data_IF_742110297153
#
_entry.id   IF_742110297153
#
_cell.length_a   1.000
_cell.length_b   1.000
_cell.length_c   1.000
_cell.angle_alpha   90.00
_cell.angle_beta   90.00
_cell.angle_gamma   90.00
#
_symmetry.space_group_name_H-M   'P 1'
#
loop_
_entity.id
_entity.type
_entity.pdbx_description
1 polymer ?
#
# COMPACT_ATOMS: atom_id res chain seq x y z
N UNK A 1 7.53 5.25 -14.52
CA UNK A 1 6.10 4.42 -14.50
C UNK A 1 6.58 3.14 -13.74
N UNK A 2 6.01 2.07 -12.82
CA UNK A 2 6.06 0.89 -12.56
C UNK A 2 5.38 0.22 -13.63
N UNK A 3 6.52 -0.92 -14.27
CA UNK A 3 5.94 -2.09 -15.45
C UNK A 3 5.06 -3.09 -14.64
N UNK A 4 3.70 -3.25 -15.77
CA UNK A 4 2.90 -3.85 -15.40
C UNK A 4 2.56 -4.89 -14.81
N UNK A 5 3.72 -5.57 -14.67
CA UNK A 5 3.92 -7.22 -14.01
C UNK A 5 3.90 -6.93 -12.61
N UNK A 6 4.15 -5.61 -12.15
CA UNK A 6 4.03 -5.35 -10.72
C UNK A 6 2.97 -4.57 -10.24
N UNK A 7 2.16 -4.28 -10.89
CA UNK A 7 0.37 -3.59 -10.83
C UNK A 7 -0.47 -4.62 -9.79
N UNK A 8 -0.91 -4.37 -9.22
CA UNK A 8 -1.90 -5.61 -8.89
C UNK A 8 -1.85 -5.51 -7.03
N UNK A 9 -2.55 -6.77 -6.57
CA UNK A 9 -2.39 -6.64 -5.00
C UNK A 9 -1.45 -8.03 -4.96
N UNK A 10 -1.02 -7.81 -4.35
CA UNK A 10 0.32 -8.94 -3.77
C UNK A 10 0.23 -9.32 -2.11
N UNK A 11 0.67 -10.51 -2.26
CA UNK A 11 0.23 -11.38 -0.47
C UNK A 11 1.53 -12.27 -0.68
N UNK A 12 2.10 -11.96 1.01
CA UNK A 12 3.44 -12.72 1.19
C UNK A 12 3.09 -14.40 1.53
N UNK A 13 3.73 -15.27 0.81
CA UNK A 13 3.69 -16.73 1.41
C UNK A 13 4.47 -16.51 2.25
N UNK A 14 5.71 -15.98 2.13
CA UNK A 14 6.85 -15.87 3.22
C UNK A 14 7.94 -15.53 3.08
N UNK A 15 9.10 -15.02 4.19
CA UNK A 15 9.90 -14.33 4.34
C UNK A 15 10.94 -15.63 5.02
N UNK A 16 12.04 -15.46 4.28
CA UNK A 16 13.16 -16.24 4.81
C UNK A 16 14.79 -15.51 5.22
N UNK A 17 14.86 -15.76 6.11
CA UNK A 17 16.45 -14.77 6.35
C UNK A 17 17.55 -15.84 6.11
N UNK A 18 19.05 -14.75 6.14
CA UNK A 18 20.11 -15.55 6.16
C UNK A 18 20.70 -15.92 7.87
N UNK A 19 19.78 -15.11 8.89
CA UNK A 19 20.18 -15.82 9.93
C UNK A 19 19.17 -16.89 10.37
N UNK A 20 18.64 -17.78 9.76
CA UNK A 20 18.07 -19.37 9.79
C UNK A 20 17.03 -18.99 10.48
N UNK A 21 16.34 -17.76 10.87
CA UNK A 21 14.84 -17.11 10.93
C UNK A 21 13.51 -17.18 9.55
N UNK A 22 12.59 -17.34 9.66
CA UNK A 22 11.73 -16.91 9.05
C UNK A 22 9.98 -16.92 9.57
N UNK A 23 9.59 -16.28 8.31
CA UNK A 23 7.87 -15.99 9.31
C UNK A 23 6.79 -16.60 8.05
N UNK A 24 5.99 -17.29 8.18
CA UNK A 24 4.90 -17.62 7.21
C UNK A 24 3.40 -17.01 8.39
N UNK A 25 3.57 -16.44 8.64
CA UNK A 25 2.31 -16.31 9.52
C UNK A 25 1.57 -14.29 9.18
N UNK A 26 2.55 -13.85 8.91
CA UNK A 26 2.22 -12.07 9.08
C UNK A 26 1.67 -11.95 7.66
N UNK A 27 0.37 -11.57 8.23
CA UNK A 27 -0.56 -10.96 6.90
C UNK A 27 -0.12 -9.50 6.69
N UNK A 28 0.53 -10.10 5.05
CA UNK A 28 1.07 -9.14 4.50
C UNK A 28 0.45 -8.52 2.96
N UNK A 29 -0.30 -7.36 3.15
CA UNK A 29 -0.74 -6.53 1.56
C UNK A 29 0.00 -5.41 1.01
N UNK A 30 0.28 -6.08 -0.23
CA UNK A 30 1.65 -5.15 -1.14
C UNK A 30 0.49 -4.87 -1.81
N UNK A 31 -0.75 -3.58 -1.89
CA UNK A 31 -0.52 -2.97 -3.05
C UNK A 31 0.17 -1.88 -4.13
N UNK A 32 0.00 -2.28 -5.64
CA UNK A 32 0.78 -1.30 -6.19
C UNK A 32 0.24 -1.12 -7.67
N UNK A 33 0.38 0.43 -7.42
CA UNK A 33 -0.64 0.97 -8.55
C UNK A 33 0.69 1.76 -9.84
N UNK A 34 0.50 2.13 -10.85
CA UNK A 34 1.34 2.55 -11.78
C UNK A 34 2.56 3.54 -11.26
N UNK A 35 1.93 3.83 -9.98
CA UNK A 35 3.07 4.98 -9.30
C UNK A 35 3.28 4.48 -7.86
N UNK A 36 2.18 4.65 -7.37
CA UNK A 36 2.26 4.37 -6.30
C UNK A 36 1.85 3.44 -5.18
N UNK A 37 2.47 2.66 -3.97
CA UNK A 37 2.04 1.79 -2.90
C UNK A 37 1.67 2.00 -2.06
N UNK A 38 0.88 0.89 -1.25
CA UNK A 38 0.48 0.87 0.17
C UNK A 38 0.99 -0.47 0.54
N UNK A 39 1.58 -0.83 1.42
CA UNK A 39 1.73 -2.19 2.24
C UNK A 39 1.76 -1.87 4.04
N UNK A 40 1.16 -2.68 4.05
CA UNK A 40 0.71 -3.83 5.79
C UNK A 40 0.69 -4.44 6.22
N UNK A 41 1.52 -4.68 7.04
CA UNK A 41 2.25 -6.57 7.55
C UNK A 41 1.59 -6.40 8.94
N UNK A 42 0.87 -7.23 9.38
CA UNK A 42 0.01 -7.54 10.43
C UNK A 42 0.19 -9.35 11.27
N UNK A 43 1.22 -8.91 12.05
CA UNK A 43 1.99 -10.30 12.83
C UNK A 43 0.35 -10.83 13.21
N UNK A 44 0.40 -12.19 13.56
CA UNK A 44 -1.17 -12.77 14.20
C UNK A 44 -0.94 -12.58 15.88
N UNK A 45 -0.35 -12.07 16.49
CA UNK A 45 -0.60 -11.53 17.65
C UNK A 45 -0.35 -10.00 17.76
N UNK A 46 -0.74 -9.00 16.68
CA UNK A 46 -0.59 -7.91 16.26
C UNK A 46 0.62 -7.19 16.82
N UNK A 47 1.63 -7.53 17.83
CA UNK A 47 2.67 -7.01 18.04
C UNK A 47 4.16 -6.99 16.71
N UNK A 48 4.32 -5.51 16.63
CA UNK A 48 5.34 -4.87 15.69
C UNK A 48 4.25 -5.00 14.45
N UNK A 49 3.43 -4.50 14.23
CA UNK A 49 2.45 -4.29 13.15
C UNK A 49 3.45 -2.87 12.34
N UNK A 50 3.45 -3.12 11.24
CA UNK A 50 3.96 -2.15 10.56
C UNK A 50 3.74 -2.21 9.27
N UNK A 51 3.59 -1.13 8.64
CA UNK A 51 3.58 -0.69 6.87
C UNK A 51 3.49 0.68 6.45
N UNK A 52 3.48 0.99 5.26
CA UNK A 52 3.88 2.81 5.06
C UNK A 52 3.68 2.34 3.50
N UNK A 53 3.29 3.67 2.79
CA UNK A 53 2.63 4.13 1.69
C UNK A 53 3.62 5.22 0.91
N UNK A 54 3.41 5.31 -0.35
CA UNK A 54 4.71 6.34 -0.91
C UNK A 54 4.69 5.95 -2.65
N UNK A 55 5.69 6.39 -3.13
CA UNK A 55 6.54 6.32 -4.19
C UNK A 55 7.18 4.89 -4.52
N UNK A 56 6.76 4.14 -5.93
CA UNK A 56 8.05 2.77 -6.24
C UNK A 56 8.44 3.43 -7.26
N UNK A 57 9.64 3.22 -7.34
CA UNK A 57 10.82 3.05 -8.56
C UNK A 57 11.10 1.73 -9.04
N UNK A 58 11.01 1.21 -10.30
CA UNK A 58 11.81 0.17 -10.63
C UNK A 58 12.77 0.08 -11.61
N UNK A 59 14.13 -0.26 -11.48
CA UNK A 59 14.93 0.13 -12.41
C UNK A 59 15.86 -1.08 -12.67
N UNK A 60 15.47 -1.63 -13.66
CA UNK A 60 15.46 -3.46 -13.92
C UNK A 60 14.52 -4.12 -13.21
N UNK A 61 15.34 -5.50 -12.39
CA UNK A 61 15.07 -5.99 -11.62
C UNK A 61 14.98 -5.25 -10.11
N UNK A 62 15.30 -4.17 -9.88
CA UNK A 62 15.42 -3.29 -8.70
C UNK A 62 13.97 -3.11 -8.50
N UNK A 63 13.50 -3.15 -7.65
CA UNK A 63 12.37 -2.57 -7.18
C UNK A 63 12.82 -1.58 -5.70
N UNK A 64 12.31 -0.54 -5.33
CA UNK A 64 12.58 0.34 -4.55
C UNK A 64 11.45 1.04 -4.09
N UNK A 65 10.91 1.21 -3.02
CA UNK A 65 9.90 1.64 -2.25
C UNK A 65 10.64 2.74 -1.52
N UNK A 66 9.92 3.99 -1.85
CA UNK A 66 10.00 5.18 -1.20
C UNK A 66 8.67 5.64 -0.42
N UNK A 67 9.13 5.18 0.99
CA UNK A 67 8.13 5.90 1.71
C UNK A 67 7.55 7.37 2.29
N UNK A 68 6.82 7.64 2.06
CA UNK A 68 6.15 9.32 2.42
C UNK A 68 5.27 9.28 3.72
N UNK A 69 4.65 7.97 4.40
CA UNK A 69 4.18 7.99 5.52
C UNK A 69 4.06 6.35 5.52
N UNK A 70 4.32 6.11 7.00
CA UNK A 70 4.78 4.77 7.74
C UNK A 70 4.26 4.88 8.95
N UNK A 71 3.70 3.55 9.29
CA UNK A 71 3.27 3.18 10.53
C UNK A 71 4.51 2.28 11.36
N UNK A 72 5.25 2.35 12.50
CA UNK A 72 5.02 3.28 13.81
C UNK A 72 5.54 4.36 13.16
N UNK A 73 6.76 4.53 12.29
CA UNK A 73 6.91 6.33 11.64
C UNK A 73 7.92 5.27 10.40
N UNK A 74 8.32 7.24 9.41
CA UNK A 74 9.10 6.87 8.78
C UNK A 74 10.87 6.13 9.50
N UNK A 75 11.47 5.12 8.93
CA UNK A 75 12.56 4.84 8.99
C UNK A 75 13.73 5.94 7.90
N UNK A 76 15.15 5.46 7.84
CA UNK A 76 15.99 5.99 7.05
C UNK A 76 16.29 4.72 6.42
N UNK A 77 15.89 3.33 6.85
CA UNK A 77 15.83 1.99 5.98
C UNK A 77 15.23 2.32 4.57
N UNK A 78 16.09 1.66 3.54
CA UNK A 78 15.58 1.96 2.20
C UNK A 78 15.48 0.28 2.06
N UNK A 79 13.37 0.82 1.83
CA UNK A 79 13.06 -0.77 1.39
C UNK A 79 13.05 -0.93 -0.04
N UNK A 80 14.27 -1.72 0.02
CA UNK A 80 14.52 -2.58 -1.91
C UNK A 80 14.50 -3.80 -1.79
N UNK A 81 14.57 -4.78 -3.28
CA UNK A 81 14.58 -5.88 -3.20
C UNK A 81 14.45 -5.92 -4.44
N UNK A 82 15.64 -7.04 -5.47
CA UNK A 82 15.74 -7.56 -6.71
C UNK A 82 14.50 -8.43 -6.60
N UNK A 83 13.93 -8.54 -7.78
CA UNK A 83 12.30 -8.28 -8.42
C UNK A 83 12.38 -9.68 -9.27
N UNK A 84 12.04 -11.03 -9.30
CA UNK A 84 12.15 -12.41 -10.27
C UNK A 84 11.02 -12.87 -10.16
N UNK A 85 9.93 -12.38 -11.51
CA UNK A 85 8.66 -13.22 -12.04
C UNK A 85 9.42 -14.36 -11.68
N UNK A 86 8.34 -15.63 -11.66
CA UNK A 86 8.16 -16.68 -12.18
C UNK A 86 6.95 -16.99 -13.92
N UNK A 87 6.16 -15.81 -13.12
CA UNK A 87 5.13 -15.63 -13.84
C UNK A 87 4.20 -14.79 -13.66
N UNK A 88 3.22 -14.71 -14.26
CA UNK A 88 2.19 -13.58 -13.82
C UNK A 88 1.86 -12.95 -12.35
N UNK A 89 1.47 -14.14 -11.76
CA UNK A 89 1.12 -14.59 -10.35
C UNK A 89 1.91 -14.80 -9.46
N UNK A 90 3.01 -15.11 -9.54
CA UNK A 90 4.30 -15.52 -8.69
C UNK A 90 5.66 -14.74 -8.63
N UNK A 91 6.20 -14.05 -7.78
CA UNK A 91 7.40 -13.11 -7.58
C UNK A 91 8.06 -13.49 -6.44
N UNK A 92 9.57 -13.69 -6.34
CA UNK A 92 10.50 -14.10 -5.62
C UNK A 92 11.08 -12.72 -5.73
N UNK A 93 11.57 -12.79 -4.41
CA UNK A 93 11.78 -11.01 -3.81
C UNK A 93 13.47 -11.49 -2.80
N UNK A 94 14.35 -10.75 -3.44
CA UNK A 94 15.75 -11.10 -2.74
C UNK A 94 15.83 -9.86 -2.37
N UNK A 95 16.55 -9.89 -0.84
CA UNK A 95 17.01 -8.68 -0.05
C UNK A 95 17.98 -8.15 -0.96
N UNK A 96 18.72 -7.09 -1.16
CA UNK A 96 19.91 -6.35 -1.90
C UNK A 96 21.20 -6.77 -1.79
N UNK A 97 21.68 -7.50 -0.34
CA UNK A 97 22.61 -7.81 0.71
C UNK A 97 22.59 -9.47 0.70
N UNK A 98 21.26 -9.94 -0.25
CA UNK A 98 21.11 -11.41 -0.01
C UNK A 98 20.58 -11.75 1.76
N UNK A 99 20.07 -10.71 2.39
CA UNK A 99 19.87 -10.91 3.95
C UNK A 99 18.40 -11.71 4.16
N UNK A 100 17.51 -11.76 3.02
CA UNK A 100 16.57 -12.12 3.12
C UNK A 100 16.11 -13.02 1.62
N UNK A 101 15.22 -13.67 1.53
CA UNK A 101 14.34 -13.67 0.62
C UNK A 101 12.54 -13.85 1.26
N UNK A 102 11.70 -13.57 0.12
CA UNK A 102 10.53 -13.41 -0.27
C UNK A 102 10.03 -13.83 -1.15
N UNK A 103 8.60 -14.86 -0.97
CA UNK A 103 7.94 -15.39 -2.09
C UNK A 103 6.84 -14.68 -1.90
N UNK A 104 6.11 -14.20 -3.37
CA UNK A 104 4.90 -13.13 -3.28
C UNK A 104 3.84 -14.02 -3.92
N UNK A 105 2.64 -14.02 -3.65
CA UNK A 105 1.40 -14.02 -4.72
C UNK A 105 0.62 -13.44 -5.34
N UNK A 106 0.21 -13.26 -6.48
CA UNK A 106 -1.01 -11.82 -6.60
C UNK A 106 -1.99 -12.69 -6.44
N UNK A 107 -2.97 -11.87 -5.86
CA UNK A 107 -4.71 -12.06 -5.39
C UNK A 107 -5.52 -11.16 -6.25
N UNK A 108 -6.45 -11.94 -6.95
CA UNK A 108 -7.19 -11.11 -8.02
C UNK A 108 -7.31 -10.29 -7.38
N UNK A 109 -7.14 -8.85 -8.19
CA UNK A 109 -7.68 -7.90 -7.99
C UNK A 109 -8.34 -6.69 -9.38
N UNK A 110 -7.90 -7.60 -9.83
CA UNK A 110 -8.16 -6.21 -11.41
C UNK A 110 -7.30 -5.09 -11.24
N UNK A 111 -7.27 -4.52 -12.26
CA UNK A 111 -6.59 -3.43 -12.68
C UNK A 111 -6.42 -2.16 -11.28
N UNK A 112 -5.48 -2.07 -10.81
CA UNK A 112 -5.09 -1.02 -9.46
C UNK A 112 -4.47 0.43 -10.20
N UNK A 113 -6.13 1.12 -9.73
CA UNK A 113 -5.63 2.80 -9.43
C UNK A 113 -5.18 2.89 -8.54
N UNK A 114 -4.39 4.28 -8.25
CA UNK A 114 -3.65 4.76 -7.01
C UNK A 114 -3.82 6.30 -7.21
N UNK A 115 -3.67 6.62 -6.43
CA UNK A 115 -4.14 8.30 -5.96
C UNK A 115 -3.51 8.65 -4.84
N UNK A 116 -2.61 9.91 -4.59
CA UNK A 116 -1.83 10.55 -3.92
C UNK A 116 -2.76 11.79 -3.41
N UNK A 117 -3.24 11.92 -2.07
CA UNK A 117 -3.96 13.09 -1.27
C UNK A 117 -3.25 13.61 -0.67
N UNK A 118 -3.42 14.78 -0.60
CA UNK A 118 -2.93 16.13 0.44
C UNK A 118 -4.16 16.74 0.94
N UNK A 119 -3.89 16.84 2.42
CA UNK A 119 -4.46 18.36 3.23
C UNK A 119 -4.16 19.37 2.55
N UNK A 120 -4.92 20.19 2.56
CA UNK A 120 -4.39 21.77 1.87
C UNK A 120 -3.60 22.66 2.96
N UNK A 121 -4.18 22.32 4.53
CA UNK A 121 -4.42 22.93 5.96
C UNK A 121 -2.86 22.52 6.29
N UNK A 122 -2.68 21.10 6.32
CA UNK A 122 -1.59 20.18 7.29
C UNK A 122 -0.38 20.00 6.53
N UNK A 123 -0.04 19.31 7.04
CA UNK A 123 1.61 18.02 6.22
C UNK A 123 0.84 16.60 6.20
N UNK A 124 -0.63 16.25 6.38
CA UNK A 124 -0.93 15.40 6.11
C UNK A 124 -1.40 14.92 5.07
N UNK A 125 -0.48 13.30 4.54
CA UNK A 125 -0.62 12.72 3.25
C UNK A 125 -1.75 11.65 3.30
N UNK A 126 -2.57 11.45 1.93
CA UNK A 126 -2.98 10.08 2.02
C UNK A 126 -2.86 9.48 0.95
N UNK A 127 -2.82 7.94 0.74
CA UNK A 127 -2.74 7.49 -0.55
C UNK A 127 -4.08 6.32 -0.43
N UNK A 128 -4.67 6.07 -1.51
CA UNK A 128 -6.07 5.35 -2.07
C UNK A 128 -5.51 4.60 -2.93
N UNK A 129 -5.96 3.33 -2.78
CA UNK A 129 -5.30 2.65 -4.07
C UNK A 129 -6.58 1.73 -3.93
N UNK A 130 -7.59 1.53 -4.89
CA UNK A 130 -9.02 1.22 -5.43
C UNK A 130 -8.38 -0.18 -6.88
N UNK A 131 -9.22 -1.04 -6.50
CA UNK A 131 -9.50 -2.09 -8.16
C UNK A 131 -10.88 -2.52 -7.87
N UNK A 132 -11.19 -3.76 -8.31
CA UNK A 132 -12.73 -3.76 -8.96
C UNK A 132 -13.09 -3.80 -7.18
N UNK A 133 -12.82 -4.98 -6.51
CA UNK A 133 -13.12 -6.04 -4.97
C UNK A 133 -11.85 -5.09 -3.89
N UNK A 134 -11.01 -4.52 -4.20
CA UNK A 134 -9.92 -4.03 -2.84
C UNK A 134 -9.98 -2.63 -3.00
N UNK A 135 -9.88 -2.41 -1.90
CA UNK A 135 -9.16 -0.43 -1.10
C UNK A 135 -8.18 -0.54 -0.56
N UNK A 136 -7.21 -0.06 -0.61
CA UNK A 136 -6.42 0.26 0.31
C UNK A 136 -6.32 2.17 0.87
N UNK A 137 -6.16 2.23 2.13
CA UNK A 137 -6.01 3.54 2.91
C UNK A 137 -5.16 4.00 3.49
N UNK A 138 -4.10 4.72 3.19
CA UNK A 138 -3.26 5.19 4.11
C UNK A 138 -3.38 6.36 4.19
N UNK A 139 -3.48 7.20 5.43
CA UNK A 139 -2.83 8.14 6.09
C UNK A 139 -2.38 8.89 7.16
N UNK A 140 -1.77 9.71 6.99
CA UNK A 140 -0.66 10.33 8.19
C UNK A 140 0.22 11.14 7.84
N UNK A 141 1.09 11.37 8.66
CA UNK A 141 2.06 12.91 7.98
C UNK A 141 3.36 11.61 8.26
N UNK A 142 4.46 12.67 6.97
CA UNK A 142 6.05 12.39 7.10
C UNK A 142 6.50 12.40 8.63
N UNK A 143 5.97 13.17 9.67
CA UNK A 143 6.75 13.38 10.92
C UNK A 143 5.96 12.70 11.67
N UNK A 144 5.25 11.82 11.54
CA UNK A 144 4.73 10.77 11.96
C UNK A 144 3.92 9.38 11.84
N UNK A 145 3.03 9.02 12.88
CA UNK A 145 2.43 7.38 12.43
C UNK A 145 1.49 7.79 11.41
N UNK A 146 0.83 6.99 10.21
CA UNK A 146 0.22 6.92 9.65
C UNK A 146 -1.27 5.39 10.02
N UNK A 147 -2.08 5.72 10.17
CA UNK A 147 -2.92 4.52 10.22
C UNK A 147 -3.20 4.12 8.27
N UNK A 148 -3.50 3.12 8.65
CA UNK A 148 -3.30 2.03 7.08
C UNK A 148 -4.66 0.85 7.26
N UNK A 149 -5.24 0.88 6.55
CA UNK A 149 -6.54 -0.01 6.21
C UNK A 149 -6.88 -0.21 5.02
N UNK A 150 -7.04 -1.59 5.11
CA UNK A 150 -7.20 -2.66 3.61
C UNK A 150 -8.66 -2.99 3.61
N UNK A 151 -9.56 -2.98 2.73
CA UNK A 151 -11.18 -3.15 2.90
C UNK A 151 -11.42 -4.09 1.09
N UNK A 152 -12.08 -4.86 1.77
CA UNK A 152 -12.81 -5.84 0.50
C UNK A 152 -14.15 -5.12 0.23
N UNK A 153 -14.99 -5.60 -1.20
CA UNK A 153 -15.66 -5.29 -1.47
C UNK A 153 -16.70 -6.03 -1.41
N UNK A 154 -17.80 -5.77 -0.56
CA UNK A 154 -19.38 -7.09 0.16
C UNK A 154 -20.54 -5.75 -0.54
N UNK A 155 -21.28 -6.22 -1.37
CA UNK A 155 -22.64 -5.75 -1.50
C UNK A 155 -22.67 -4.20 -0.96
N UNK A 156 -21.77 -3.55 -2.17
CA UNK A 156 -22.13 -2.46 -2.22
C UNK A 156 -21.40 -1.69 -0.90
N UNK A 157 -20.72 -2.16 -0.22
CA UNK A 157 -19.70 -1.78 0.62
C UNK A 157 -18.02 -1.88 1.37
N UNK A 158 -17.47 -1.36 1.53
CA UNK A 158 -15.89 -1.50 1.67
C UNK A 158 -16.04 -1.85 3.15
N UNK A 159 -15.53 -3.44 3.33
CA UNK A 159 -15.57 -3.67 4.46
C UNK A 159 -13.82 -4.14 4.65
N UNK A 160 -13.30 -3.78 5.83
CA UNK A 160 -12.40 -3.48 6.64
C UNK A 160 -12.02 -4.44 6.95
N UNK A 161 -10.71 -5.69 6.30
CA UNK A 161 -10.05 -6.85 6.75
C UNK A 161 -8.96 -6.83 7.31
N UNK A 162 -8.61 -5.81 7.00
CA UNK A 162 -6.81 -5.15 7.86
C UNK A 162 -6.84 -4.08 8.12
N UNK A 163 -6.46 -3.29 9.25
CA UNK A 163 -5.91 -2.49 9.94
C UNK A 163 -4.41 -2.35 10.92
N UNK A 164 -3.80 -1.68 10.73
CA UNK A 164 -3.22 -0.94 12.18
C UNK A 164 -3.59 -0.54 13.36
N UNK A 165 -4.66 -0.04 13.22
CA UNK A 165 -6.10 0.36 14.11
C UNK A 165 -6.34 -0.99 15.03
N UNK A 166 -6.54 -0.43 16.15
CA UNK A 166 -6.76 -1.06 17.50
C UNK A 166 -8.36 -1.17 17.37
N UNK A 167 -8.99 0.12 17.47
CA UNK A 167 -10.36 0.48 16.87
C UNK A 167 -11.20 -0.23 15.57
N UNK A 168 -12.43 -0.57 16.10
CA UNK A 168 -13.45 -1.37 14.37
C UNK A 168 -13.41 -0.93 13.58
N UNK A 169 -12.68 -0.71 12.55
CA UNK A 169 -12.68 0.13 11.57
C UNK A 169 -14.17 -0.04 10.43
N UNK A 170 -14.96 1.12 10.14
CA UNK A 170 -16.45 0.71 9.98
C UNK A 170 -16.10 0.89 8.16
N UNK A 171 -17.37 -0.02 7.58
CA UNK A 171 -17.50 0.11 6.23
C UNK A 171 -17.74 1.40 6.34
N UNK A 172 -17.32 1.46 4.86
CA UNK A 172 -17.12 2.99 3.87
C UNK A 172 -17.85 2.65 2.69
N UNK A 173 -18.51 3.36 2.14
CA UNK A 173 -18.98 3.75 0.57
C UNK A 173 -18.29 4.24 -0.15
N UNK A 174 -17.93 4.34 -1.11
CA UNK A 174 -17.24 5.19 -2.61
C UNK A 174 -16.89 4.46 -3.23
N UNK A 175 -17.49 4.96 -4.81
CA UNK A 175 -17.84 4.98 -5.77
C UNK A 175 -16.09 5.02 -6.53
N UNK A 176 -15.87 2.94 -6.79
CA UNK A 176 -14.46 3.43 -7.75
C UNK A 176 -14.69 4.36 -9.25
N UNK A 177 -15.91 4.38 -9.76
CA UNK A 177 -16.36 5.43 -11.19
C UNK A 177 -16.17 5.93 -10.78
N UNK A 178 -16.34 6.85 -9.65
CA UNK A 178 -16.08 8.83 -9.25
C UNK A 178 -14.34 8.99 -8.63
N UNK A 179 -13.68 7.71 -7.95
CA UNK A 179 -12.69 8.16 -7.91
C UNK A 179 -11.83 8.45 -9.39
N UNK A 180 -12.15 7.51 -10.29
CA UNK A 180 -11.55 7.21 -11.39
C UNK A 180 -11.61 8.29 -12.13
N UNK A 181 -12.95 9.31 -12.22
CA UNK A 181 -12.75 11.06 -12.77
C UNK A 181 -12.32 11.40 -12.06
N UNK A 182 -11.50 11.74 -10.69
CA UNK A 182 -10.65 12.69 -10.00
C UNK A 182 -9.61 12.87 -10.74
N UNK A 183 -9.21 14.54 -10.75
CA UNK A 183 -8.28 14.81 -11.73
C UNK A 183 -7.39 15.82 -10.61
N UNK A 184 -5.87 15.88 -11.06
CA UNK A 184 -4.97 16.72 -10.19
C UNK A 184 -5.76 18.05 -10.33
N UNK A 185 -5.33 18.38 -9.07
CA UNK A 185 -5.82 19.52 -8.20
C UNK A 185 -7.51 19.40 -7.85
N UNK A 186 -8.28 18.34 -7.97
CA UNK A 186 -9.30 18.35 -7.65
C UNK A 186 -9.58 18.39 -5.78
N UNK A 187 -10.56 19.19 -5.25
CA UNK A 187 -10.84 18.95 -3.73
C UNK A 187 -11.71 17.92 -3.90
N UNK A 188 -11.84 17.07 -3.20
CA UNK A 188 -12.67 15.63 -2.68
C UNK A 188 -12.53 15.26 -1.37
N UNK A 189 -13.65 15.10 -1.06
CA UNK A 189 -14.17 14.60 0.51
C UNK A 189 -13.83 12.33 0.26
N UNK A 190 -13.45 11.94 0.99
CA UNK A 190 -13.05 11.00 1.43
C UNK A 190 -13.69 9.93 2.38
N UNK A 191 -14.47 9.16 2.40
CA UNK A 191 -15.52 8.46 3.98
C UNK A 191 -14.31 7.86 4.63
N UNK A 192 -13.54 7.56 4.50
CA UNK A 192 -12.23 7.50 5.65
C UNK A 192 -11.97 8.42 6.59
N UNK A 193 -12.11 9.44 5.85
CA UNK A 193 -11.86 10.99 7.06
C UNK A 193 -12.74 11.79 6.63
N UNK A 194 -13.77 11.53 7.18
CA UNK A 194 -15.19 12.48 6.68
C UNK A 194 -14.65 13.50 7.58
N UNK A 195 -15.19 15.16 6.54
CA UNK A 195 -15.05 16.63 7.13
C UNK A 195 -13.48 16.90 6.98
N UNK A 196 -12.46 16.53 6.63
CA UNK A 196 -11.59 16.52 4.99
C UNK A 196 -11.43 17.04 4.06
N UNK A 197 -11.41 17.59 3.65
CA UNK A 197 -11.32 17.89 2.17
C UNK A 197 -9.93 17.88 1.73
N UNK A 198 -9.74 17.04 0.71
CA UNK A 198 -7.93 16.49 0.11
C UNK A 198 -8.37 17.16 -1.10
N UNK A 199 -6.45 17.50 -1.64
CA UNK A 199 -6.49 18.06 -3.07
C UNK A 199 -6.11 16.68 -3.35
N UNK A 200 -6.42 16.15 -4.41
CA UNK A 200 -5.35 15.47 -5.40
C UNK A 200 -4.15 16.22 -5.99
N UNK A 201 -3.24 15.19 -6.09
CA UNK A 201 -1.63 15.71 -6.61
C UNK A 201 -1.78 15.44 -7.63
N UNK A 202 -1.03 16.29 -8.19
CA UNK A 202 -0.62 16.52 -9.65
C UNK A 202 0.38 15.56 -9.89
N UNK A 203 0.69 14.72 -11.19
CA UNK A 203 1.66 13.83 -11.32
C UNK A 203 2.77 14.69 -11.37
N UNK A 204 3.24 14.60 -10.88
CA UNK A 204 4.99 15.05 -10.67
C UNK A 204 5.13 16.13 -10.28
N UNK A 205 5.57 16.34 -8.97
CA UNK A 205 6.68 16.57 -8.60
C UNK A 205 7.70 15.68 -7.91
N UNK A 206 8.52 15.13 -7.76
CA UNK A 206 10.06 14.99 -7.14
C UNK A 206 10.43 15.79 -6.72
#
# INVERSE_FOLDING_TARGET
MVPAEYQGLWRRSGIWRSNGSSDLSTQVWWFQAQRYHIDLRIPVDRIGINGFAGDTVVEGERCTWHPAIAYPALSSELDAGWMRFDDADHVHETGLDNSYEEDWYREPSGPMHGLRLEDPHSDQLAYLLISDDWLAWACGSPSGACEITVYRLEQQQWIAIGSNLTATTQAITLSKKDVLQWQANDLVEVPTKPGTTWRVSAEGQV
#
